data_IF_496806869128
#
_entry.id   IF_496806869128
#
_cell.length_a   1.000
_cell.length_b   1.000
_cell.length_c   1.000
_cell.angle_alpha   90.00
_cell.angle_beta   90.00
_cell.angle_gamma   90.00
#
_symmetry.space_group_name_H-M   'P 1'
#
loop_
_entity.id
_entity.type
_entity.pdbx_description
1 polymer ?
#
# COMPACT_ATOMS: atom_id res chain seq x y z
N UNK A 1 -8.82 -11.23 12.00
CA UNK A 1 -7.55 -10.83 12.20
C UNK A 1 -7.44 -10.84 10.22
N UNK A 2 -7.33 -9.72 10.03
CA UNK A 2 -6.39 -9.34 8.44
C UNK A 2 -5.53 -8.56 8.86
N UNK A 3 -4.34 -8.33 7.59
CA UNK A 3 -3.60 -7.13 7.18
C UNK A 3 -4.24 -6.03 7.65
N UNK A 4 -3.69 -5.59 7.97
CA UNK A 4 -3.73 -3.58 8.41
C UNK A 4 -2.25 -3.18 7.44
N UNK A 5 -2.57 -2.38 6.49
CA UNK A 5 -1.90 -1.50 5.99
C UNK A 5 -1.98 0.33 6.68
N UNK A 6 -0.97 0.91 6.80
CA UNK A 6 -1.06 2.40 7.42
C UNK A 6 0.31 3.00 6.32
N UNK A 7 -0.28 3.99 6.38
CA UNK A 7 0.78 5.06 5.59
C UNK A 7 0.99 6.38 6.26
N UNK A 8 2.14 6.75 6.66
CA UNK A 8 3.27 7.68 7.27
C UNK A 8 3.86 8.45 6.35
N UNK A 9 3.89 9.48 6.47
CA UNK A 9 4.80 10.91 5.96
C UNK A 9 4.94 11.47 7.33
N UNK A 10 5.97 13.49 6.46
CA UNK A 10 5.91 13.90 8.01
C UNK A 10 4.77 14.71 8.03
N UNK A 11 4.03 14.69 7.32
CA UNK A 11 2.54 15.70 7.43
C UNK A 11 1.52 14.96 8.25
N UNK A 12 1.25 13.38 7.85
CA UNK A 12 0.35 12.88 8.00
C UNK A 12 0.37 11.73 8.49
N UNK A 13 -0.57 11.05 9.15
CA UNK A 13 -0.74 9.61 9.24
C UNK A 13 -2.14 9.33 9.01
N UNK A 14 -2.31 7.87 7.80
CA UNK A 14 -3.60 7.50 7.91
C UNK A 14 -3.54 5.92 8.00
N UNK A 15 -4.09 5.71 8.97
CA UNK A 15 -4.70 4.29 9.39
C UNK A 15 -6.11 3.48 8.18
N UNK A 16 -5.57 2.36 8.18
CA UNK A 16 -6.23 1.44 7.63
C UNK A 16 -6.65 1.52 6.29
N UNK A 17 -5.56 1.88 5.40
CA UNK A 17 -5.98 2.05 4.02
C UNK A 17 -6.68 0.77 3.29
N UNK A 18 -7.66 1.48 2.61
CA UNK A 18 -8.23 0.37 1.64
C UNK A 18 -6.76 -0.06 0.82
N UNK A 19 -7.26 -2.01 0.35
CA UNK A 19 -6.25 -2.45 -0.28
C UNK A 19 -6.65 -3.66 -0.67
N UNK A 20 -6.31 -4.40 -1.80
CA UNK A 20 -6.75 -5.61 -1.95
C UNK A 20 -5.76 -6.54 -2.77
N UNK A 21 -5.77 -7.61 -3.14
CA UNK A 21 -4.89 -8.70 -3.27
C UNK A 21 -4.96 -9.48 -4.73
N UNK A 22 -3.91 -9.51 -5.85
CA UNK A 22 -3.62 -10.45 -6.72
C UNK A 22 -3.10 -11.59 -6.53
N UNK A 23 -3.29 -12.73 -6.10
CA UNK A 23 -2.22 -13.80 -6.49
C UNK A 23 -1.65 -14.07 -7.63
N UNK A 24 -0.17 -14.47 -7.11
CA UNK A 24 0.34 -14.75 -8.76
C UNK A 24 1.61 -15.86 -8.54
N UNK A 25 1.06 -16.55 -10.06
CA UNK A 25 1.73 -17.87 -9.95
C UNK A 25 0.96 -18.77 -9.67
N UNK A 26 1.72 -19.70 -8.79
CA UNK A 26 1.16 -21.03 -8.26
C UNK A 26 0.56 -20.76 -6.90
N UNK A 27 -0.39 -19.82 -6.04
CA UNK A 27 -0.30 -19.48 -5.16
C UNK A 27 -2.05 -19.66 -4.90
N UNK A 28 -2.73 -20.57 -3.67
CA UNK A 28 -3.46 -21.40 -3.71
C UNK A 28 -4.65 -20.74 -3.50
N UNK A 29 -5.98 -21.56 -3.23
CA UNK A 29 -7.20 -20.77 -3.53
C UNK A 29 -7.74 -19.98 -2.05
N UNK A 30 -6.92 -19.57 -0.87
CA UNK A 30 -7.25 -19.07 0.16
C UNK A 30 -5.96 -17.98 0.28
N UNK A 31 -6.63 -16.73 1.07
CA UNK A 31 -5.88 -15.38 1.29
C UNK A 31 -4.79 -15.61 1.95
N UNK A 32 -4.00 -16.88 2.56
CA UNK A 32 -2.72 -16.97 3.64
C UNK A 32 -1.65 -17.00 2.51
N UNK A 33 -0.38 -15.95 3.09
CA UNK A 33 0.56 -15.90 2.22
C UNK A 33 1.55 -16.76 2.38
N UNK A 34 1.91 -18.36 1.91
CA UNK A 34 2.98 -19.42 1.97
C UNK A 34 4.37 -19.23 1.38
N UNK A 35 4.83 -19.81 2.06
CA UNK A 35 6.08 -20.24 1.40
C UNK A 35 6.44 -20.64 -0.43
N UNK A 36 7.33 -20.15 -0.87
CA UNK A 36 7.10 -19.95 -2.42
C UNK A 36 5.88 -19.17 -3.13
N UNK A 37 4.96 -18.06 -2.59
CA UNK A 37 4.06 -18.02 -2.68
C UNK A 37 4.06 -16.26 -3.28
N UNK A 38 3.08 -15.59 -3.72
CA UNK A 38 3.53 -14.11 -4.71
C UNK A 38 2.41 -13.23 -4.65
N UNK A 39 1.93 -12.61 -3.36
CA UNK A 39 0.72 -11.40 -3.51
C UNK A 39 0.99 -10.33 -4.12
N UNK A 40 0.34 -9.26 -5.00
CA UNK A 40 0.31 -8.25 -5.48
C UNK A 40 -0.43 -7.68 -4.42
N UNK A 41 -0.14 -6.56 -4.09
CA UNK A 41 -0.90 -6.05 -2.70
C UNK A 41 -1.13 -4.36 -3.53
N UNK A 42 -2.67 -4.13 -3.76
CA UNK A 42 -2.74 -2.86 -4.77
C UNK A 42 -3.54 -1.50 -3.88
N UNK A 43 -2.95 -0.74 -3.19
CA UNK A 43 -3.38 0.24 -2.41
C UNK A 43 -4.29 1.27 -2.93
N UNK A 44 -5.46 1.54 -2.39
CA UNK A 44 -6.44 2.16 -3.01
C UNK A 44 -7.11 1.68 -4.22
N UNK A 45 -8.05 2.10 -5.01
CA UNK A 45 -8.67 1.51 -6.29
C UNK A 45 -8.09 2.82 -7.27
N UNK A 46 -8.05 2.00 -8.36
CA UNK A 46 -7.62 2.74 -9.22
C UNK A 46 -8.96 3.82 -9.42
N UNK A 47 -10.02 4.24 -9.78
CA UNK A 47 -10.69 5.23 -10.09
C UNK A 47 -10.79 5.63 -8.48
N UNK A 48 -11.23 7.11 -8.63
CA UNK A 48 -11.61 7.83 -7.68
C UNK A 48 -13.35 7.63 -7.02
N UNK A 49 -13.34 7.28 -6.14
CA UNK A 49 -14.76 6.95 -6.01
C UNK A 49 -15.12 5.63 -5.95
N UNK A 50 -14.05 4.41 -6.40
CA UNK A 50 -14.48 2.78 -6.47
C UNK A 50 -14.24 2.50 -5.06
N UNK A 51 -14.86 1.41 -5.19
CA UNK A 51 -14.74 0.90 -3.28
C UNK A 51 -14.15 1.60 -2.26
N UNK A 52 -13.55 1.75 -1.55
CA UNK A 52 -12.34 2.08 -0.25
C UNK A 52 -11.94 3.43 -0.64
N UNK A 53 -12.42 3.70 -1.88
CA UNK A 53 -11.57 4.86 -2.34
C UNK A 53 -10.07 4.99 -2.85
N UNK A 54 -9.71 6.11 -3.63
CA UNK A 54 -8.01 5.56 -4.16
C UNK A 54 -6.94 6.33 -2.94
N UNK A 55 -5.70 6.04 -3.26
CA UNK A 55 -4.81 6.52 -2.40
C UNK A 55 -4.77 7.95 -1.89
N UNK A 56 -4.72 8.74 -3.16
CA UNK A 56 -4.72 9.99 -3.18
C UNK A 56 -6.36 10.90 -1.99
N UNK A 57 -7.32 9.95 -2.70
CA UNK A 57 -8.59 10.78 -1.75
C UNK A 57 -8.54 9.80 -0.51
N UNK A 58 -7.49 9.15 0.15
CA UNK A 58 -7.11 8.37 1.62
C UNK A 58 -6.49 9.58 2.29
N UNK A 59 -5.55 10.04 1.82
CA UNK A 59 -4.39 10.89 2.57
C UNK A 59 -5.32 12.11 2.17
N UNK A 60 -5.08 13.39 3.53
CA UNK A 60 -5.88 14.57 4.07
C UNK A 60 -4.55 15.90 3.31
N UNK A 61 -3.45 15.53 3.24
CA UNK A 61 -2.55 15.96 2.55
C UNK A 61 -1.86 15.42 1.25
N UNK A 62 -1.65 16.32 0.04
CA UNK A 62 -1.27 15.70 -1.09
C UNK A 62 0.37 15.11 -1.10
N UNK A 63 0.62 14.06 -1.33
CA UNK A 63 1.87 13.50 -1.84
C UNK A 63 2.34 13.75 -2.40
N UNK A 64 3.37 14.73 -2.63
CA UNK A 64 3.84 15.56 -3.53
C UNK A 64 5.32 14.79 -3.69
N UNK A 65 6.20 15.46 -5.02
CA UNK A 65 7.60 15.62 -5.22
C UNK A 65 8.76 15.50 -4.05
N UNK A 66 10.06 14.82 -4.11
CA UNK A 66 10.93 14.78 -2.89
C UNK A 66 10.37 14.80 -1.31
N UNK A 67 8.92 14.10 -1.48
CA UNK A 67 8.52 13.48 0.21
C UNK A 67 8.72 11.87 0.54
N UNK A 68 9.38 11.97 1.69
CA UNK A 68 9.60 10.40 2.02
C UNK A 68 8.17 9.76 2.65
N UNK A 69 7.81 8.57 2.46
CA UNK A 69 6.69 8.07 3.47
C UNK A 69 7.20 6.34 3.46
N UNK A 70 6.30 6.14 4.49
CA UNK A 70 6.32 4.47 4.36
C UNK A 70 5.16 3.83 4.36
N UNK A 71 4.93 2.89 4.28
CA UNK A 71 3.31 1.96 4.13
C UNK A 71 4.33 0.47 5.13
N UNK A 72 3.40 0.93 6.40
CA UNK A 72 3.48 -0.40 7.61
C UNK A 72 2.34 -0.65 7.18
N UNK A 73 2.81 -2.61 7.22
CA UNK A 73 2.03 -3.44 7.38
C UNK A 73 1.96 -4.00 7.96
N UNK A 74 0.59 -4.54 8.86
CA UNK A 74 0.64 -4.86 10.05
C UNK A 74 -0.34 -6.25 10.15
N UNK A 75 0.66 -7.05 10.61
CA UNK A 75 0.36 -8.63 9.99
C UNK A 75 -1.06 -8.99 11.36
N UNK A 76 -1.96 -9.68 11.39
CA UNK A 76 -2.52 -10.35 12.57
C UNK A 76 -1.76 -10.68 13.79
N UNK A 77 -0.64 -11.35 13.12
CA UNK A 77 0.14 -12.41 13.98
C UNK A 77 1.25 -12.29 13.20
N UNK A 78 2.63 -11.92 14.22
CA UNK A 78 3.88 -12.29 13.72
C UNK A 78 4.50 -10.26 13.05
N UNK A 79 5.35 -10.61 11.91
CA UNK A 79 6.38 -9.36 12.08
C UNK A 79 5.11 -7.90 11.39
N UNK A 80 5.99 -6.96 11.74
CA UNK A 80 5.31 -5.53 10.87
C UNK A 80 6.30 -5.60 9.79
N UNK A 81 5.89 -5.00 8.64
CA UNK A 81 6.76 -5.03 7.40
C UNK A 81 6.61 -3.42 7.40
N UNK A 82 7.40 -2.91 7.17
CA UNK A 82 7.76 -1.28 6.72
C UNK A 82 8.28 -1.80 5.33
N UNK A 83 7.90 -0.41 4.19
CA UNK A 83 8.03 -0.14 3.09
C UNK A 83 8.65 1.36 3.35
N UNK A 84 9.75 2.14 3.21
CA UNK A 84 9.99 3.55 3.12
C UNK A 84 10.15 3.37 1.74
N UNK A 85 9.80 4.81 0.80
CA UNK A 85 10.53 5.32 -0.18
C UNK A 85 10.06 6.52 -0.16
N UNK A 86 10.86 7.46 -1.18
CA UNK A 86 11.22 8.96 -1.57
C UNK A 86 10.23 8.97 -2.81
N UNK A 87 9.35 10.06 -3.02
CA UNK A 87 8.93 10.38 -4.58
C UNK A 87 10.24 10.94 -4.84
N UNK A 88 10.03 11.16 -6.55
CA UNK A 88 11.21 11.52 -6.84
C UNK A 88 10.89 13.00 -6.84
N UNK A 89 12.29 14.15 -7.46
CA UNK A 89 11.77 15.45 -8.01
C UNK A 89 10.59 16.26 -8.85
N UNK A 90 10.40 14.84 -9.70
CA UNK A 90 9.88 15.26 -11.00
C UNK A 90 8.45 13.98 -10.88
N UNK A 91 7.14 14.26 -10.78
CA UNK A 91 6.16 13.20 -10.54
C UNK A 91 6.01 12.94 -12.46
N UNK A 92 5.80 11.60 -12.56
CA UNK A 92 5.45 11.54 -13.77
C UNK A 92 4.05 10.39 -13.51
N UNK A 93 3.13 10.11 -14.86
CA UNK A 93 1.64 9.29 -14.51
C UNK A 93 2.25 8.06 -13.74
N UNK A 94 2.91 7.25 -14.09
CA UNK A 94 3.36 6.06 -13.54
C UNK A 94 5.19 6.36 -13.16
N UNK A 95 5.20 5.62 -11.99
CA UNK A 95 6.80 5.88 -11.49
C UNK A 95 6.79 4.33 -11.01
N UNK A 96 8.22 3.78 -10.99
CA UNK A 96 8.53 2.90 -10.18
C UNK A 96 9.55 3.25 -9.20
N UNK A 97 8.97 3.07 -7.71
CA UNK A 97 10.09 3.30 -6.86
C UNK A 97 10.99 2.19 -5.83
N UNK A 98 11.97 2.00 -6.05
CA UNK A 98 12.56 0.81 -5.78
C UNK A 98 13.19 0.88 -4.63
#
# INVERSE_FOLDING_TARGET
>A
NRLVINYVDQDQTVNDLFWTITKLGNADSDDLLENNEKFKVTIGAAASGSDGGNLISALGTDLTANKQFSLVLQTPVGAILEIERTTPPYIDTIMNLR
#
